data_IF_202109929964
#
_entry.id   IF_202109929964
#
_cell.length_a   1.000
_cell.length_b   1.000
_cell.length_c   1.000
_cell.angle_alpha   90.00
_cell.angle_beta   90.00
_cell.angle_gamma   90.00
#
_symmetry.space_group_name_H-M   'P 1'
#
loop_
_entity.id
_entity.type
_entity.pdbx_description
1 polymer ?
#
# COMPACT_ATOMS: atom_id res chain seq x y z
N UNK A 1 56.29 -17.66 -18.31
CA UNK A 1 55.57 -16.58 -17.31
C UNK A 1 54.16 -16.22 -17.88
N UNK A 2 54.19 -15.97 -19.04
CA UNK A 2 52.82 -14.98 -19.24
C UNK A 2 51.38 -16.04 -19.01
N UNK A 3 51.06 -17.19 -19.08
CA UNK A 3 50.14 -18.09 -18.71
C UNK A 3 49.81 -18.23 -16.99
N UNK A 4 50.46 -17.85 -16.21
CA UNK A 4 50.22 -17.95 -15.10
C UNK A 4 49.78 -16.24 -14.84
N UNK A 5 49.74 -15.27 -15.33
CA UNK A 5 49.62 -13.85 -15.29
C UNK A 5 48.47 -13.53 -15.90
N UNK A 6 47.93 -14.43 -17.17
CA UNK A 6 46.67 -14.29 -17.37
C UNK A 6 45.58 -15.29 -16.41
N UNK A 7 45.59 -16.12 -16.56
CA UNK A 7 44.78 -17.20 -14.71
C UNK A 7 44.32 -16.50 -13.78
N UNK A 8 45.82 -15.48 -13.26
CA UNK A 8 45.33 -14.58 -12.37
C UNK A 8 44.57 -13.37 -11.85
N UNK A 9 44.76 -13.12 -13.45
CA UNK A 9 43.60 -11.81 -13.89
C UNK A 9 42.07 -12.63 -14.32
N UNK A 10 41.73 -13.45 -15.21
CA UNK A 10 41.19 -14.17 -15.27
C UNK A 10 40.05 -14.70 -14.06
N UNK A 11 40.55 -14.87 -12.64
CA UNK A 11 40.35 -15.85 -11.76
C UNK A 11 39.30 -14.72 -11.12
N UNK A 12 40.64 -13.28 -11.32
CA UNK A 12 39.88 -11.87 -10.13
C UNK A 12 38.80 -11.39 -11.17
N UNK A 13 38.72 -11.30 -11.91
CA UNK A 13 38.04 -10.86 -13.23
C UNK A 13 36.37 -11.67 -12.78
N UNK A 14 36.24 -13.38 -12.90
CA UNK A 14 35.16 -14.10 -12.63
C UNK A 14 35.12 -13.76 -10.74
N UNK A 15 35.82 -13.41 -10.21
CA UNK A 15 35.45 -13.44 -8.68
C UNK A 15 34.37 -12.19 -8.45
N UNK A 16 34.84 -11.29 -8.95
CA UNK A 16 34.34 -9.84 -9.00
C UNK A 16 32.63 -9.74 -10.05
N UNK A 17 32.82 -10.30 -11.23
CA UNK A 17 31.71 -10.96 -11.48
C UNK A 17 30.68 -11.99 -10.78
N UNK A 18 31.03 -12.64 -9.78
CA UNK A 18 30.28 -12.92 -8.68
C UNK A 18 29.62 -12.87 -8.05
N UNK A 19 30.70 -11.77 -7.04
CA UNK A 19 30.17 -10.55 -6.03
C UNK A 19 29.17 -9.98 -6.89
N UNK A 20 29.15 -9.28 -7.57
CA UNK A 20 28.21 -8.10 -8.83
C UNK A 20 27.29 -8.67 -9.07
N UNK A 21 27.72 -10.02 -9.80
CA UNK A 21 25.88 -11.24 -9.67
C UNK A 21 25.37 -11.10 -8.62
N UNK A 22 26.40 -11.88 -7.46
CA UNK A 22 25.22 -12.09 -6.23
C UNK A 22 24.69 -10.74 -5.69
N UNK A 23 25.46 -9.99 -6.01
CA UNK A 23 24.87 -8.34 -5.55
C UNK A 23 23.33 -8.12 -6.09
N UNK A 24 23.47 -8.33 -7.75
CA UNK A 24 22.25 -7.98 -8.51
C UNK A 24 21.15 -9.18 -8.06
N UNK A 25 21.85 -10.09 -8.11
CA UNK A 25 20.31 -10.83 -6.94
C UNK A 25 20.08 -10.68 -5.82
N UNK A 26 20.64 -10.19 -5.08
CA UNK A 26 20.21 -9.53 -4.03
C UNK A 26 19.36 -8.26 -4.00
N UNK A 27 19.15 -8.02 -4.93
CA UNK A 27 18.25 -7.06 -4.61
C UNK A 27 16.98 -7.62 -3.77
N UNK A 28 16.98 -6.40 -2.83
CA UNK A 28 15.70 -6.87 -2.00
C UNK A 28 14.20 -7.03 -2.46
N UNK A 29 13.47 -7.95 -2.88
CA UNK A 29 11.99 -7.90 -3.64
C UNK A 29 11.63 -6.93 -3.62
N UNK A 30 11.47 -6.27 -4.36
CA UNK A 30 11.39 -4.81 -4.73
C UNK A 30 9.58 -4.64 -4.05
N UNK A 31 9.05 -5.46 -3.62
CA UNK A 31 8.14 -5.50 -3.42
C UNK A 31 7.85 -5.86 -1.64
N UNK A 32 8.58 -5.82 -0.89
CA UNK A 32 8.50 -5.74 0.78
C UNK A 32 7.05 -4.39 1.02
N UNK A 33 5.86 -4.71 1.36
CA UNK A 33 4.95 -4.27 1.61
C UNK A 33 5.50 -3.57 2.89
N UNK A 34 5.59 -2.30 2.74
CA UNK A 34 5.37 -1.96 4.56
C UNK A 34 4.53 -1.93 5.41
N UNK A 35 4.17 -1.94 6.37
CA UNK A 35 3.28 -2.38 7.34
C UNK A 35 1.93 -1.86 7.02
N UNK A 36 2.03 -0.35 6.95
CA UNK A 36 0.44 -0.19 6.71
C UNK A 36 -0.25 0.06 5.19
N UNK A 37 0.85 -1.00 4.19
CA UNK A 37 0.48 -1.47 2.92
C UNK A 37 -0.16 -2.57 3.31
N UNK A 38 0.57 -3.18 4.35
CA UNK A 38 0.05 -4.59 4.13
C UNK A 38 -1.21 -4.69 4.78
N UNK A 39 -1.63 -3.24 6.01
CA UNK A 39 -2.95 -3.57 6.81
C UNK A 39 -3.65 -3.06 5.67
N UNK A 40 -3.55 -2.11 4.71
CA UNK A 40 -4.43 -1.80 3.61
C UNK A 40 -4.70 -2.87 3.16
N UNK A 41 -4.03 -3.55 2.29
CA UNK A 41 -4.14 -5.06 1.57
C UNK A 41 -5.25 -6.10 2.30
N UNK A 42 -5.06 -6.10 3.71
CA UNK A 42 -6.25 -6.84 4.13
C UNK A 42 -7.04 -6.30 5.17
N UNK A 43 -7.42 -5.15 4.63
CA UNK A 43 -8.59 -4.53 5.09
C UNK A 43 -9.26 -4.72 3.72
N UNK A 44 -8.72 -4.66 2.27
CA UNK A 44 -9.53 -4.90 0.98
C UNK A 44 -10.22 -6.26 0.74
N UNK A 45 -8.90 -7.23 1.35
CA UNK A 45 -9.08 -8.87 1.26
C UNK A 45 -10.28 -9.04 1.93
N UNK A 46 -10.73 -8.43 3.22
CA UNK A 46 -11.60 -8.78 4.29
C UNK A 46 -12.57 -8.73 3.82
N UNK A 47 -12.49 -7.22 2.62
CA UNK A 47 -14.31 -7.43 2.22
C UNK A 47 -14.35 -7.49 0.45
N UNK A 48 -13.51 -9.17 0.51
CA UNK A 48 -13.41 -9.35 -1.04
C UNK A 48 -13.35 -8.13 -1.88
N UNK A 49 -12.77 -6.75 -1.90
CA UNK A 49 -11.89 -5.86 -2.75
C UNK A 49 -11.06 -6.19 -2.92
N UNK A 50 -10.84 -6.57 -4.59
CA UNK A 50 -9.26 -7.21 -4.60
C UNK A 50 -8.73 -5.89 -6.04
N UNK A 51 -7.49 -6.11 -7.03
CA UNK A 51 -7.18 -5.54 -8.16
C UNK A 51 -7.98 -5.78 -9.09
N UNK A 52 -8.48 -5.07 -9.89
CA UNK A 52 -9.46 -5.07 -11.33
C UNK A 52 -8.43 -5.98 -12.13
N UNK A 53 -9.08 -6.51 -12.72
CA UNK A 53 -8.23 -7.70 -14.28
C UNK A 53 -7.21 -6.42 -14.78
N UNK A 54 -5.62 -6.69 -14.66
CA UNK A 54 -4.91 -6.11 -15.15
C UNK A 54 -4.73 -5.09 -14.58
N UNK A 55 -4.54 -4.53 -13.53
CA UNK A 55 -4.35 -3.95 -12.19
C UNK A 55 -3.42 -5.25 -11.40
N UNK A 56 -2.58 -5.04 -10.51
CA UNK A 56 -1.67 -5.14 -9.18
C UNK A 56 -2.26 -4.34 -8.55
N UNK A 57 -1.91 -5.30 -6.97
CA UNK A 57 -1.80 -4.79 -5.81
C UNK A 57 -1.16 -3.46 -5.40
N UNK A 58 -0.03 -3.48 -5.89
CA UNK A 58 0.58 -2.09 -5.78
C UNK A 58 -0.42 -1.00 -6.65
N UNK A 59 -1.12 -0.95 -7.67
CA UNK A 59 -2.05 -0.08 -8.02
C UNK A 59 -2.65 0.69 -7.39
N UNK A 60 -3.78 -0.26 -6.62
CA UNK A 60 -4.80 -0.25 -5.73
C UNK A 60 -3.64 0.71 -4.19
N UNK A 61 -2.54 -0.08 -3.65
CA UNK A 61 -2.12 1.21 -2.68
C UNK A 61 -1.95 2.29 -3.14
N UNK A 62 -1.37 2.34 -4.18
CA UNK A 62 -1.41 3.74 -4.81
C UNK A 62 -2.38 4.34 -5.21
N UNK A 63 -3.43 4.28 -5.09
CA UNK A 63 -4.56 4.35 -5.20
C UNK A 63 -5.32 4.61 -3.60
N UNK A 64 -4.83 4.45 -2.85
CA UNK A 64 -5.24 4.46 -1.42
C UNK A 64 -4.50 5.53 -0.75
N UNK A 65 -2.85 5.98 -1.32
CA UNK A 65 -1.72 6.50 -1.11
C UNK A 65 -2.49 8.19 -1.52
N UNK A 66 -2.96 7.73 -2.37
CA UNK A 66 -3.97 9.28 -3.44
C UNK A 66 -5.17 10.04 -2.71
N UNK A 67 -5.46 9.01 -2.07
CA UNK A 67 -7.34 9.46 -1.89
C UNK A 67 -6.85 9.66 -0.52
N UNK A 68 -6.10 8.98 0.81
CA UNK A 68 -5.16 9.72 1.87
C UNK A 68 -4.57 11.28 1.94
N UNK A 69 -3.84 11.39 1.07
CA UNK A 69 -2.89 12.90 0.11
C UNK A 69 -4.27 13.71 -0.25
N UNK A 70 -5.72 13.63 -0.52
CA UNK A 70 -7.03 14.47 -1.15
C UNK A 70 -7.57 14.50 -0.01
N UNK A 71 -7.56 13.80 1.18
CA UNK A 71 -8.16 13.75 2.15
C UNK A 71 -7.43 14.99 2.77
N UNK A 72 -6.17 14.79 3.16
CA UNK A 72 -5.20 15.47 3.90
C UNK A 72 -5.60 17.45 2.99
N UNK A 73 -5.50 17.28 2.29
CA UNK A 73 -5.81 18.47 1.45
C UNK A 73 -6.57 19.33 1.54
N UNK A 74 -7.83 18.46 2.20
CA UNK A 74 -9.00 19.21 2.42
C UNK A 74 -9.99 18.72 1.42
N UNK A 75 -10.34 17.53 1.00
CA UNK A 75 -11.23 17.07 0.07
C UNK A 75 -12.55 16.37 0.70
N UNK A 76 -13.93 16.49 0.88
CA UNK A 76 -14.57 15.96 1.09
C UNK A 76 -14.70 14.64 0.87
N UNK A 77 -14.75 13.64 2.14
CA UNK A 77 -14.89 12.38 2.08
C UNK A 77 -15.75 11.87 1.25
N UNK A 78 -17.48 12.34 1.67
CA UNK A 78 -18.14 11.65 0.42
C UNK A 78 -18.18 12.10 -1.06
N UNK A 79 -17.47 13.37 -1.32
CA UNK A 79 -16.86 13.34 -2.64
C UNK A 79 -16.18 12.82 -2.95
N UNK A 80 -14.83 12.10 -2.15
CA UNK A 80 -13.79 11.38 -3.21
C UNK A 80 -14.62 10.09 -2.80
N UNK A 81 -14.95 9.63 -2.50
CA UNK A 81 -16.11 8.13 -2.17
C UNK A 81 -16.78 8.07 -3.27
N UNK A 82 -17.61 8.81 -3.89
CA UNK A 82 -18.58 9.02 -4.85
C UNK A 82 -17.75 9.55 -6.11
N UNK A 83 -16.66 9.66 -6.11
CA UNK A 83 -16.04 9.81 -7.52
C UNK A 83 -14.87 8.62 -7.75
N UNK A 84 -14.61 8.20 -6.53
CA UNK A 84 -14.29 7.14 -6.76
C UNK A 84 -15.46 5.57 -7.18
N UNK A 85 -16.67 5.66 -7.14
CA UNK A 85 -17.46 4.66 -7.45
C UNK A 85 -17.78 5.12 -8.60
N UNK A 86 -18.07 6.30 -9.33
CA UNK A 86 -17.78 6.93 -10.24
C UNK A 86 -17.03 6.55 -11.28
N UNK A 87 -15.53 6.63 -11.07
CA UNK A 87 -14.90 5.92 -11.80
C UNK A 87 -14.12 4.78 -11.88
N UNK A 88 -14.89 4.22 -10.77
CA UNK A 88 -14.43 2.30 -10.62
C UNK A 88 -15.94 1.46 -10.98
N UNK A 89 -16.38 1.52 -11.97
CA UNK A 89 -17.63 0.59 -12.10
C UNK A 89 -17.66 -0.99 -11.63
N UNK A 90 -16.66 -1.42 -11.68
CA UNK A 90 -16.19 -2.38 -10.49
C UNK A 90 -16.56 -2.48 -9.31
N UNK A 91 -16.65 -1.45 -8.93
CA UNK A 91 -17.27 -1.35 -7.02
C UNK A 91 -18.57 -0.63 -6.96
N UNK A 92 -19.32 -1.14 -6.07
CA UNK A 92 -20.62 -0.80 -5.65
C UNK A 92 -20.32 0.37 -4.58
N UNK A 93 -21.35 1.33 -4.68
CA UNK A 93 -20.73 2.70 -3.25
C UNK A 93 -20.65 1.68 -2.04
N UNK A 94 -20.64 0.78 -1.48
CA UNK A 94 -20.41 -0.08 -0.71
C UNK A 94 -18.56 -0.28 -0.55
N UNK A 95 -18.47 -0.63 -1.68
CA UNK A 95 -17.03 -1.43 -1.59
C UNK A 95 -16.49 0.10 -2.03
N UNK A 96 -16.78 1.45 -2.69
CA UNK A 96 -15.97 2.29 -2.90
C UNK A 96 -15.46 2.69 -1.12
N UNK A 97 -16.56 3.07 -0.46
CA UNK A 97 -16.36 3.70 0.68
C UNK A 97 -16.05 2.60 1.63
N UNK A 98 -15.88 1.16 1.55
CA UNK A 98 -14.43 0.23 2.30
C UNK A 98 -13.27 0.85 1.96
N UNK A 99 -12.90 1.39 0.46
CA UNK A 99 -11.65 1.68 -0.20
C UNK A 99 -11.25 2.71 0.26
N UNK A 100 -12.40 3.80 0.68
CA UNK A 100 -12.16 5.22 0.89
C UNK A 100 -11.40 5.20 2.67
N UNK A 101 -12.96 4.07 3.28
CA UNK A 101 -12.46 3.60 4.49
C UNK A 101 -10.96 3.09 5.12
N UNK A 102 -10.20 2.07 4.05
CA UNK A 102 -9.28 1.02 4.38
C UNK A 102 -8.44 2.28 4.09
N UNK A 103 -7.92 3.41 3.08
CA UNK A 103 -7.42 4.29 2.63
C UNK A 103 -6.87 5.08 4.47
N UNK A 104 -7.97 5.62 4.85
CA UNK A 104 -7.83 6.88 5.48
C UNK A 104 -7.24 5.88 7.15
N UNK A 105 -7.71 4.62 7.41
CA UNK A 105 -7.57 3.63 8.35
C UNK A 105 -6.13 3.72 8.24
N UNK A 106 -5.40 3.14 7.10
CA UNK A 106 -4.09 2.58 6.81
C UNK A 106 -3.14 3.89 6.66
N UNK A 107 -3.58 4.79 5.84
CA UNK A 107 -2.48 5.98 5.37
C UNK A 107 -2.71 7.56 5.69
N UNK A 108 -4.11 7.79 6.49
CA UNK A 108 -4.21 8.57 7.57
C UNK A 108 -5.20 8.58 8.44
N UNK A 109 -4.60 8.08 9.51
CA UNK A 109 -4.87 7.35 10.94
C UNK A 109 -5.52 8.90 11.73
N UNK A 110 -4.63 9.63 11.57
CA UNK A 110 -5.21 11.11 12.22
C UNK A 110 -6.29 11.82 11.40
N UNK A 111 -6.90 11.10 10.06
CA UNK A 111 -8.36 11.83 10.03
C UNK A 111 -9.37 10.60 10.74
N UNK A 112 -9.23 9.89 11.58
CA UNK A 112 -10.46 8.74 12.07
C UNK A 112 -11.10 9.30 12.92
N UNK A 113 -12.16 9.61 13.10
CA UNK A 113 -12.61 10.30 14.38
C UNK A 113 -12.59 9.58 15.24
N UNK A 114 -11.77 10.59 16.33
CA UNK A 114 -11.93 10.02 17.80
C UNK A 114 -13.10 10.06 18.76
N UNK A 115 -14.36 9.35 18.41
CA UNK A 115 -15.04 9.08 19.34
C UNK A 115 -14.55 9.08 20.80
N UNK A 116 -14.40 9.90 21.52
CA UNK A 116 -14.47 10.18 22.78
C UNK A 116 -15.90 10.10 23.24
N UNK A 117 -16.17 8.70 24.54
CA UNK A 117 -17.54 8.68 24.53
C UNK A 117 -17.81 9.35 25.35
N UNK A 118 -18.65 9.97 25.03
CA UNK A 118 -19.48 10.85 25.71
C UNK A 118 -20.80 10.14 26.16
N UNK A 119 -20.25 9.57 27.45
CA UNK A 119 -21.52 8.76 28.33
C UNK A 119 -22.65 8.63 27.73
N UNK A 120 -23.63 7.22 27.81
CA UNK A 120 -24.54 7.33 27.79
C UNK A 120 -25.97 7.98 28.47
N UNK A 121 -27.24 8.50 27.62
CA UNK A 121 -27.56 9.02 28.71
C UNK A 121 -28.30 8.61 29.36
N UNK A 122 -27.93 8.00 30.25
CA UNK A 122 -28.46 7.12 31.86
C UNK A 122 -28.47 7.97 32.95
N UNK A 123 -29.16 9.34 32.94
CA UNK A 123 -29.72 9.05 34.31
C UNK A 123 -31.31 9.64 34.35
N UNK A 124 -32.21 8.42 34.23
CA UNK A 124 -33.42 8.87 34.78
C UNK A 124 -33.21 8.94 36.52
N UNK A 125 -34.03 9.89 36.71
CA UNK A 125 -34.92 10.59 38.43
C UNK A 125 -33.89 11.36 38.54
N UNK A 126 -34.51 12.82 38.59
CA UNK A 126 -34.74 13.38 40.11
C UNK A 126 -36.25 14.23 39.71
#
# INVERSE_FOLDING_TARGET
MKTRLLSLITAAVVLVAGVLGGALLAAPPASALTQDEALYVTLLTDEGIGPRPGYSWNDLIFLGHAIAYDLRSGADLGVVTYRLWENAPYLDMDGASSVVAASVVAFAPELVPIYIDESPPGDMVA
#
